data_IF_336962367190
#
_entry.id   IF_336962367190
#
_cell.length_a   1.000
_cell.length_b   1.000
_cell.length_c   1.000
_cell.angle_alpha   90.00
_cell.angle_beta   90.00
_cell.angle_gamma   90.00
#
_symmetry.space_group_name_H-M   'P 1'
#
loop_
_entity.id
_entity.type
_entity.pdbx_description
1 polymer ?
#
# COMPACT_ATOMS: atom_id res chain seq x y z
N UNK A 1 -73.20 63.64 9.03
CA UNK A 1 -71.46 64.01 9.01
C UNK A 1 -70.29 63.07 9.21
N UNK A 2 -70.06 62.83 7.98
CA UNK A 2 -68.99 61.21 8.14
C UNK A 2 -67.74 61.93 8.33
N UNK A 3 -67.14 61.20 8.65
CA UNK A 3 -65.70 61.39 9.02
C UNK A 3 -65.09 60.45 8.81
N UNK A 4 -64.44 59.67 6.99
CA UNK A 4 -63.50 59.27 6.62
C UNK A 4 -62.29 58.87 7.67
N UNK A 5 -61.51 57.36 8.06
CA UNK A 5 -60.17 57.20 8.55
C UNK A 5 -59.75 56.89 6.79
N UNK A 6 -58.86 56.73 7.06
CA UNK A 6 -57.59 56.74 5.87
C UNK A 6 -56.87 55.19 6.53
N UNK A 7 -56.87 53.90 5.53
CA UNK A 7 -55.74 53.41 5.54
C UNK A 7 -54.67 53.22 5.72
N UNK A 8 -53.78 52.88 6.62
CA UNK A 8 -52.24 53.08 6.87
C UNK A 8 -51.79 51.01 6.20
N UNK A 9 -51.63 51.22 4.98
CA UNK A 9 -50.96 49.81 4.20
C UNK A 9 -49.75 49.87 4.74
N UNK A 10 -49.52 48.98 5.58
CA UNK A 10 -48.03 48.82 6.43
C UNK A 10 -47.51 47.15 5.11
N UNK A 11 -46.29 47.96 4.58
CA UNK A 11 -45.62 47.38 3.39
C UNK A 11 -44.38 46.34 4.52
N UNK A 12 -44.90 45.26 4.47
CA UNK A 12 -43.97 44.24 4.92
C UNK A 12 -42.45 43.66 4.04
N UNK A 13 -41.79 44.61 4.51
CA UNK A 13 -40.15 44.06 3.49
C UNK A 13 -39.95 42.87 3.99
N UNK A 14 -39.87 41.80 3.14
CA UNK A 14 -39.16 40.18 3.72
C UNK A 14 -37.88 40.69 3.27
N UNK A 15 -37.00 40.12 4.43
CA UNK A 15 -35.29 40.52 4.04
C UNK A 15 -35.17 39.10 3.76
N UNK A 16 -34.49 38.16 2.47
CA UNK A 16 -34.42 37.22 2.19
C UNK A 16 -33.33 37.00 2.81
N UNK A 17 -33.17 36.21 4.08
CA UNK A 17 -31.84 35.42 3.96
C UNK A 17 -31.36 34.75 3.18
N UNK A 18 -30.39 34.96 2.53
CA UNK A 18 -29.62 33.88 1.55
C UNK A 18 -28.31 32.97 2.44
N UNK A 19 -28.87 31.94 2.82
CA UNK A 19 -27.99 30.98 3.46
C UNK A 19 -27.19 31.11 2.25
N UNK A 20 -25.52 31.06 2.19
CA UNK A 20 -25.05 30.90 1.92
C UNK A 20 -24.59 29.31 2.31
N UNK A 21 -24.69 28.33 1.04
CA UNK A 21 -24.29 27.21 0.98
C UNK A 21 -22.45 27.57 1.14
N UNK A 22 -21.90 27.40 1.96
CA UNK A 22 -20.49 26.87 2.58
C UNK A 22 -20.30 25.42 1.83
N UNK A 23 -20.11 25.25 0.23
CA UNK A 23 -19.28 24.03 -0.20
C UNK A 23 -18.43 24.08 0.44
N UNK A 24 -18.09 23.04 1.56
CA UNK A 24 -16.53 22.78 1.59
C UNK A 24 -15.64 22.06 0.76
N UNK A 25 -14.29 22.66 -0.38
CA UNK A 25 -14.56 22.15 -0.73
C UNK A 25 -13.83 21.16 -0.95
N UNK A 26 -13.77 20.01 -1.28
CA UNK A 26 -13.53 18.26 -1.01
C UNK A 26 -12.28 18.88 -1.16
N UNK A 27 -11.37 18.36 -0.76
CA UNK A 27 -9.62 18.58 -0.82
C UNK A 27 -9.52 17.50 -1.86
N UNK A 28 -8.86 17.86 -3.13
CA UNK A 28 -8.29 17.01 -4.13
C UNK A 28 -7.48 16.39 -3.65
N UNK A 29 -7.83 14.65 -4.20
CA UNK A 29 -6.67 13.47 -3.34
C UNK A 29 -5.66 14.47 -4.61
N UNK A 30 -4.67 14.44 -3.59
CA UNK A 30 -3.19 14.71 -4.33
C UNK A 30 -1.98 13.64 -3.74
N UNK A 31 -0.88 12.92 -4.59
CA UNK A 31 0.12 12.40 -4.39
C UNK A 31 1.21 12.62 -3.22
N UNK A 32 1.25 12.00 -2.51
CA UNK A 32 2.42 12.74 -1.39
C UNK A 32 3.83 12.42 -1.56
N UNK A 33 4.82 12.98 -2.11
CA UNK A 33 6.18 11.80 -1.76
C UNK A 33 7.44 12.32 -1.37
N UNK A 34 7.49 11.42 -0.59
CA UNK A 34 9.27 11.40 -0.37
C UNK A 34 10.48 10.93 -1.12
N UNK A 35 11.36 11.34 -1.00
CA UNK A 35 12.25 10.58 -1.53
C UNK A 35 13.83 10.12 -0.97
N UNK A 36 14.76 9.65 -1.15
CA UNK A 36 15.99 9.43 -0.49
C UNK A 36 16.97 10.44 -1.18
N UNK A 37 17.62 10.90 -0.17
CA UNK A 37 18.38 12.65 -0.67
C UNK A 37 19.55 11.49 -1.29
N UNK A 38 20.01 12.50 -2.54
CA UNK A 38 21.48 12.83 -2.88
C UNK A 38 22.06 12.32 -2.79
N UNK A 39 22.41 13.15 -1.34
CA UNK A 39 24.24 12.78 -0.44
C UNK A 39 23.75 11.25 0.23
N UNK A 40 22.59 11.15 0.72
CA UNK A 40 22.59 9.85 1.07
C UNK A 40 22.89 8.49 0.36
N UNK A 41 22.34 8.97 -1.37
CA UNK A 41 22.58 7.61 -2.24
C UNK A 41 24.41 7.43 -2.47
N UNK A 42 25.31 8.53 -2.86
CA UNK A 42 26.17 9.07 -3.21
C UNK A 42 26.95 8.04 -1.68
N UNK A 43 26.84 8.20 -0.85
CA UNK A 43 27.64 7.73 0.15
C UNK A 43 26.83 6.23 1.26
N UNK A 44 25.81 5.70 0.47
CA UNK A 44 24.83 4.87 1.09
C UNK A 44 25.99 3.48 0.95
N UNK A 45 26.76 3.01 0.41
CA UNK A 45 27.72 2.06 0.35
C UNK A 45 28.86 2.13 1.55
N UNK A 46 29.22 3.15 2.41
CA UNK A 46 30.11 3.37 2.99
C UNK A 46 29.37 3.17 4.44
N UNK A 47 27.83 3.40 4.56
CA UNK A 47 26.85 3.62 5.68
C UNK A 47 26.50 1.98 5.63
N UNK A 48 26.10 1.31 5.00
CA UNK A 48 25.49 -0.32 4.71
C UNK A 48 26.29 -0.90 4.61
N UNK A 49 27.59 -1.48 5.24
CA UNK A 49 28.12 -2.99 4.76
C UNK A 49 27.02 -3.83 4.78
N UNK A 50 27.75 -5.49 4.18
CA UNK A 50 26.69 -6.44 4.63
C UNK A 50 26.57 -6.66 5.79
N UNK A 51 27.53 -6.63 6.86
CA UNK A 51 27.51 -6.89 7.97
C UNK A 51 26.06 -5.88 8.76
N UNK A 52 26.15 -4.78 8.56
CA UNK A 52 25.12 -4.12 8.61
C UNK A 52 23.93 -4.28 8.23
N UNK A 53 24.00 -4.58 7.39
CA UNK A 53 22.51 -4.99 6.13
C UNK A 53 22.04 -6.39 6.78
N UNK A 54 22.53 -7.30 7.38
CA UNK A 54 22.46 -8.44 7.87
C UNK A 54 21.90 -8.36 9.51
N UNK A 55 22.50 -7.77 10.29
CA UNK A 55 21.92 -7.00 11.49
C UNK A 55 20.72 -6.40 11.38
N UNK A 56 20.16 -5.41 10.37
CA UNK A 56 18.89 -5.11 10.30
C UNK A 56 18.00 -6.28 9.56
N UNK A 57 18.01 -7.01 8.72
CA UNK A 57 17.49 -7.89 8.52
C UNK A 57 16.93 -8.88 10.01
N UNK A 58 18.20 -9.23 10.78
CA UNK A 58 17.97 -10.43 11.84
C UNK A 58 17.02 -9.48 12.90
N UNK A 59 17.04 -8.04 13.30
CA UNK A 59 16.86 -7.47 14.09
C UNK A 59 15.74 -6.80 14.47
N UNK A 60 15.25 -6.10 12.98
CA UNK A 60 14.03 -5.30 12.55
C UNK A 60 12.70 -5.99 13.12
N UNK A 61 12.11 -4.91 13.54
CA UNK A 61 10.29 -5.42 13.74
C UNK A 61 9.48 -5.40 13.35
N UNK A 62 8.58 -5.91 12.67
CA UNK A 62 7.57 -5.65 12.09
C UNK A 62 6.69 -4.50 12.37
N UNK A 63 6.53 -3.39 11.40
CA UNK A 63 5.65 -2.18 11.52
C UNK A 63 4.47 -2.60 12.09
N UNK A 64 3.50 -2.20 12.96
CA UNK A 64 2.56 -2.04 13.26
C UNK A 64 1.47 -1.36 12.13
N UNK A 65 -0.17 -1.74 12.48
CA UNK A 65 -0.77 -0.83 11.70
C UNK A 65 -1.68 0.02 12.26
N UNK A 66 -2.15 1.37 12.17
CA UNK A 66 -2.60 2.03 13.04
C UNK A 66 -3.77 1.70 13.64
N UNK A 67 -4.43 1.94 14.67
CA UNK A 67 -6.07 1.68 14.82
C UNK A 67 -6.86 2.24 13.85
N UNK A 68 -8.18 1.73 12.63
CA UNK A 68 -8.77 1.98 11.76
C UNK A 68 -9.17 3.58 12.63
N UNK A 69 -9.47 4.77 11.69
CA UNK A 69 -10.16 5.87 12.33
C UNK A 69 -10.74 6.41 11.27
N UNK A 70 -11.14 6.02 10.07
CA UNK A 70 -12.00 6.36 8.59
C UNK A 70 -13.49 6.28 9.25
N UNK A 71 -14.04 7.16 8.46
CA UNK A 71 -15.51 6.82 7.51
C UNK A 71 -15.59 5.56 6.51
N UNK A 72 -15.96 4.45 5.96
CA UNK A 72 -15.55 3.98 4.94
C UNK A 72 -15.83 4.37 3.57
N UNK A 73 -14.89 4.39 2.31
CA UNK A 73 -15.52 4.79 1.24
C UNK A 73 -16.48 4.28 0.76
N UNK A 74 -17.44 4.94 0.27
CA UNK A 74 -18.50 3.84 -0.48
C UNK A 74 -17.57 3.34 -2.52
N UNK A 75 -17.69 2.34 -2.04
CA UNK A 75 -17.44 1.57 -3.67
C UNK A 75 -18.31 1.91 -4.41
N UNK A 76 -18.02 2.37 -5.77
CA UNK A 76 -18.95 2.96 -6.66
C UNK A 76 -19.34 1.65 -7.21
N UNK A 77 -20.39 1.21 -7.25
CA UNK A 77 -21.42 -0.40 -7.37
C UNK A 77 -21.13 -0.21 -9.19
N UNK A 78 -20.93 0.53 -10.16
CA UNK A 78 -21.35 0.99 -11.41
C UNK A 78 -19.59 0.52 -11.90
N UNK A 79 -18.74 0.99 -10.81
CA UNK A 79 -17.04 0.72 -11.41
C UNK A 79 -16.85 -0.74 -12.02
N UNK A 80 -16.20 -0.66 -13.58
CA UNK A 80 -16.33 -2.15 -13.83
C UNK A 80 -14.54 -2.83 -13.71
N UNK A 81 -14.42 -3.75 -13.16
CA UNK A 81 -13.07 -4.94 -13.43
C UNK A 81 -12.46 -4.18 -14.44
N UNK A 82 -11.34 -4.18 -14.20
CA UNK A 82 -10.03 -3.25 -15.27
C UNK A 82 -8.73 -4.78 -14.63
N UNK A 83 -8.24 -4.83 -16.37
CA UNK A 83 -6.84 -4.73 -15.88
C UNK A 83 -6.25 -3.62 -16.24
N UNK A 84 -5.04 -3.36 -15.10
CA UNK A 84 -3.99 -2.10 -14.88
C UNK A 84 -2.62 -1.97 -16.13
N UNK A 85 -2.07 -3.12 -15.06
CA UNK A 85 -1.18 -3.94 -15.96
C UNK A 85 -0.59 -5.39 -15.97
N UNK A 86 -0.62 -5.60 -16.82
CA UNK A 86 -0.38 -7.21 -16.81
C UNK A 86 1.25 -8.14 -15.89
N UNK A 87 0.99 -9.03 -15.45
CA UNK A 87 1.90 -9.30 -14.94
C UNK A 87 3.40 -9.54 -16.11
N UNK A 88 4.49 -9.72 -15.41
CA UNK A 88 5.57 -10.01 -16.64
C UNK A 88 6.82 -10.79 -15.56
N UNK A 89 7.13 -11.73 -16.80
CA UNK A 89 7.93 -12.59 -16.03
C UNK A 89 9.48 -11.89 -16.18
N UNK A 90 10.78 -12.49 -15.21
CA UNK A 90 11.82 -12.20 -14.70
C UNK A 90 12.71 -11.92 -16.51
N UNK A 91 13.54 -11.26 -16.40
CA UNK A 91 14.41 -11.44 -18.08
C UNK A 91 15.40 -12.01 -18.12
N UNK A 92 15.86 -11.69 -15.95
CA UNK A 92 17.26 -12.67 -16.05
C UNK A 92 16.71 -14.23 -15.71
N UNK A 93 17.63 -14.95 -16.38
CA UNK A 93 17.37 -15.90 -16.29
C UNK A 93 17.50 -17.00 -14.69
N UNK A 94 16.75 -17.41 -14.19
CA UNK A 94 16.97 -17.60 -12.86
C UNK A 94 17.85 -19.22 -12.67
N UNK A 95 18.63 -19.67 -12.51
CA UNK A 95 19.44 -20.59 -12.16
C UNK A 95 19.01 -22.20 -10.88
N UNK A 96 18.32 -21.35 -10.41
CA UNK A 96 17.66 -22.51 -9.15
C UNK A 96 16.54 -22.79 -8.79
N UNK A 97 15.93 -23.25 -8.38
CA UNK A 97 14.76 -23.58 -7.39
C UNK A 97 14.93 -22.58 -6.39
N UNK A 98 14.19 -21.54 -6.13
CA UNK A 98 14.30 -20.71 -5.26
C UNK A 98 13.08 -21.00 -3.87
N UNK A 99 13.31 -21.06 -2.62
CA UNK A 99 12.50 -21.53 -1.76
C UNK A 99 11.62 -20.56 -1.58
N UNK A 100 11.30 -19.04 -1.98
CA UNK A 100 10.26 -18.07 -2.09
C UNK A 100 10.73 -17.48 -3.62
N UNK A 101 8.80 -16.84 -3.92
CA UNK A 101 8.93 -16.04 -4.85
C UNK A 101 9.64 -15.06 -4.88
N UNK A 102 10.31 -14.89 -5.86
CA UNK A 102 10.94 -13.63 -6.36
C UNK A 102 10.31 -12.32 -6.08
N UNK A 103 8.94 -12.33 -6.62
CA UNK A 103 8.48 -11.03 -6.81
C UNK A 103 7.60 -10.54 -5.70
N UNK A 104 7.91 -11.35 -4.66
CA UNK A 104 7.51 -11.03 -3.20
C UNK A 104 8.56 -10.73 -2.13
N UNK A 105 8.40 -10.26 -1.39
CA UNK A 105 9.66 -9.92 -0.29
C UNK A 105 9.54 -8.89 0.96
N UNK A 106 10.49 -8.54 1.61
CA UNK A 106 10.24 -7.27 3.16
C UNK A 106 10.83 -5.89 2.40
N UNK A 107 10.46 -5.57 2.72
CA UNK A 107 10.74 -3.79 2.50
C UNK A 107 11.14 -3.44 3.61
N UNK A 108 12.01 -3.16 4.48
CA UNK A 108 13.15 -2.81 5.57
C UNK A 108 13.13 -1.04 5.28
N UNK A 109 12.57 -0.32 6.36
CA UNK A 109 12.95 0.98 6.71
C UNK A 109 14.03 1.73 7.42
N UNK A 110 14.54 2.20 7.11
CA UNK A 110 15.48 2.97 8.22
C UNK A 110 15.74 5.04 7.86
N UNK A 111 16.67 5.06 9.23
CA UNK A 111 16.81 6.06 8.94
C UNK A 111 18.55 6.75 8.42
N UNK A 112 19.10 7.41 8.10
CA UNK A 112 20.11 7.77 7.51
C UNK A 112 21.41 7.51 8.12
N UNK A 113 20.97 7.52 9.76
CA UNK A 113 21.96 7.09 10.60
C UNK A 113 22.29 5.12 10.52
N UNK A 114 21.66 5.21 10.07
CA UNK A 114 21.20 3.48 10.04
C UNK A 114 20.88 2.68 11.11
N UNK A 115 19.83 3.25 11.58
CA UNK A 115 19.10 2.47 12.96
C UNK A 115 18.02 2.69 11.48
N UNK A 116 17.81 1.07 12.13
CA UNK A 116 16.60 0.43 11.36
C UNK A 116 15.19 0.75 12.34
N UNK A 117 13.88 1.39 11.58
CA UNK A 117 12.96 1.07 12.50
C UNK A 117 11.92 0.66 12.28
N UNK A 118 12.00 -0.57 11.62
CA UNK A 118 10.92 -1.92 10.91
C UNK A 118 11.23 -2.33 9.21
N UNK A 119 10.38 -3.20 9.51
CA UNK A 119 9.66 -3.65 7.99
C UNK A 119 8.38 -4.54 7.85
N UNK A 120 8.13 -4.18 6.72
CA UNK A 120 6.90 -4.32 5.64
C UNK A 120 6.67 -5.73 4.87
N UNK A 121 6.06 -6.23 4.43
CA UNK A 121 6.38 -7.24 2.98
C UNK A 121 5.60 -6.16 2.41
N UNK A 122 6.28 -6.19 1.20
CA UNK A 122 5.99 -5.90 0.08
C UNK A 122 5.85 -6.38 -1.71
N UNK A 123 5.43 -6.45 -2.82
CA UNK A 123 5.32 -6.99 -3.77
C UNK A 123 5.62 -6.38 -5.20
N UNK A 124 6.37 -6.56 -5.86
CA UNK A 124 6.98 -5.84 -7.22
C UNK A 124 5.76 -5.96 -8.44
N UNK A 125 5.33 -4.99 -8.59
CA UNK A 125 4.76 -4.93 -9.30
C UNK A 125 4.88 -4.13 -11.22
N UNK A 126 4.37 -4.85 -12.26
CA UNK A 126 4.81 -4.93 -13.25
C UNK A 126 4.08 -3.25 -13.64
N UNK A 127 5.60 -2.54 -14.57
CA UNK A 127 5.16 -1.00 -14.69
C UNK A 127 5.88 -1.15 -15.41
N UNK A 128 6.07 0.52 -16.29
CA UNK A 128 6.73 0.65 -17.27
C UNK A 128 8.07 0.91 -16.71
N UNK A 129 8.79 1.66 -15.85
CA UNK A 129 9.71 1.90 -15.20
C UNK A 129 10.59 0.30 -14.94
N UNK A 130 9.84 -0.50 -14.79
CA UNK A 130 10.15 -1.61 -14.07
C UNK A 130 10.71 -1.96 -12.74
N UNK A 131 10.95 -1.17 -12.48
CA UNK A 131 11.69 -0.80 -10.60
C UNK A 131 10.07 -0.09 -9.57
N UNK A 132 9.28 -1.06 -9.77
CA UNK A 132 8.11 -0.40 -8.95
C UNK A 132 7.72 -1.46 -7.93
N UNK A 133 8.18 -1.49 -6.57
CA UNK A 133 6.79 -2.20 -5.69
C UNK A 133 5.64 -1.65 -4.93
N UNK A 134 4.35 -2.23 -4.54
CA UNK A 134 3.33 -1.69 -3.88
C UNK A 134 3.60 -2.52 -2.26
N UNK A 135 3.23 -1.55 -1.56
CA UNK A 135 2.98 -1.56 0.44
C UNK A 135 1.96 -1.01 0.25
N UNK A 136 1.36 -1.18 1.90
CA UNK A 136 0.56 -0.09 2.54
C UNK A 136 1.19 1.25 2.82
N UNK A 137 -0.01 1.55 2.61
CA UNK A 137 0.72 3.25 3.64
C UNK A 137 1.17 3.73 4.64
N UNK A 138 0.69 2.85 5.50
CA UNK A 138 1.12 3.31 7.39
C UNK A 138 2.56 2.14 7.00
N UNK A 139 3.29 1.25 6.13
CA UNK A 139 4.28 1.19 6.20
C UNK A 139 5.69 2.38 5.77
N UNK A 140 5.05 3.21 5.27
CA UNK A 140 5.61 4.40 4.62
C UNK A 140 5.06 5.77 5.27
N UNK A 141 4.67 6.26 5.87
CA UNK A 141 4.35 7.24 6.45
C UNK A 141 2.66 7.16 7.42
N UNK A 142 2.76 7.93 8.58
CA UNK A 142 2.40 7.98 10.16
C UNK A 142 1.05 8.16 10.29
N UNK A 143 0.48 8.66 8.88
CA UNK A 143 -0.75 9.16 9.09
C UNK A 143 -1.19 10.59 9.12
N UNK A 144 -2.24 10.90 9.74
CA UNK A 144 -2.43 12.72 10.57
C UNK A 144 -1.39 12.82 10.97
N UNK A 145 -0.92 13.73 10.71
CA UNK A 145 0.25 14.27 12.36
C UNK A 145 1.50 13.46 12.19
N UNK A 146 1.43 12.48 11.71
CA UNK A 146 2.90 11.73 11.38
C UNK A 146 3.59 12.49 10.37
N UNK A 147 5.24 11.52 10.30
CA UNK A 147 5.79 12.20 9.33
C UNK A 147 6.18 10.66 9.00
N UNK A 148 6.88 10.87 7.34
CA UNK A 148 8.07 9.81 6.64
C UNK A 148 8.02 8.55 7.88
N UNK A 149 8.40 7.50 7.84
CA UNK A 149 8.92 6.49 8.63
C UNK A 149 10.62 6.16 8.89
N UNK A 150 10.71 6.99 7.51
CA UNK A 150 12.72 6.62 7.35
C UNK A 150 12.90 7.76 6.39
N UNK A 151 14.42 7.87 6.40
CA UNK A 151 14.85 8.68 5.46
C UNK A 151 15.39 7.94 4.29
N UNK A 152 15.86 6.53 4.19
CA UNK A 152 16.04 5.31 3.49
C UNK A 152 15.28 4.14 3.91
N UNK A 153 15.53 3.36 2.79
CA UNK A 153 14.36 1.59 2.65
C UNK A 153 15.13 1.00 1.48
N UNK A 154 15.06 -0.01 2.21
CA UNK A 154 15.46 -1.10 1.12
C UNK A 154 14.47 -2.37 1.34
N UNK A 155 14.56 -2.63 0.06
CA UNK A 155 13.91 -4.22 -0.59
C UNK A 155 14.20 -5.51 -0.73
N UNK A 156 14.26 -6.91 -0.33
CA UNK A 156 14.32 -7.66 -0.06
C UNK A 156 13.98 -8.68 -1.35
N UNK A 157 13.92 -8.76 -2.40
CA UNK A 157 12.69 -10.28 -3.24
C UNK A 157 13.34 -11.14 -2.89
N UNK A 158 12.20 -12.06 -2.35
CA UNK A 158 12.66 -13.55 -2.08
C UNK A 158 12.79 -13.74 -0.96
N UNK A 159 13.13 -12.84 -0.12
CA UNK A 159 13.96 -13.45 1.14
C UNK A 159 13.54 -14.43 1.99
N UNK A 160 14.39 -15.50 2.39
CA UNK A 160 14.04 -16.79 3.46
C UNK A 160 15.44 -16.81 4.11
N UNK A 161 14.79 -16.42 5.88
CA UNK A 161 15.49 -16.99 6.44
C UNK A 161 16.87 -15.95 5.76
N UNK A 162 18.25 -16.34 6.17
CA UNK A 162 19.39 -15.45 5.82
C UNK A 162 19.32 -15.29 4.12
N UNK A 163 18.69 -16.00 3.68
CA UNK A 163 19.38 -15.98 2.07
C UNK A 163 18.11 -15.24 1.88
N UNK A 164 18.75 -13.87 0.70
CA UNK A 164 18.63 -12.60 -0.57
C UNK A 164 19.11 -12.98 -1.23
N UNK A 165 18.32 -14.35 -1.90
CA UNK A 165 18.49 -14.77 -3.81
C UNK A 165 19.27 -14.20 -5.05
N UNK A 166 18.21 -13.02 -4.23
CA UNK A 166 18.22 -11.73 -5.33
C UNK A 166 19.11 -9.87 -4.69
N UNK A 167 19.81 -10.40 -3.95
CA UNK A 167 20.20 -8.65 -3.06
C UNK A 167 19.44 -7.94 -2.91
N UNK A 168 19.42 -6.86 -2.70
CA UNK A 168 18.53 -5.93 -2.43
C UNK A 168 18.80 -4.62 -3.05
N UNK A 169 17.13 -4.28 -3.18
CA UNK A 169 16.97 -2.86 -3.91
C UNK A 169 16.66 -1.66 -2.99
N UNK A 170 17.68 -0.74 -3.37
CA UNK A 170 17.04 0.58 -2.59
C UNK A 170 16.05 1.70 -2.79
N UNK A 171 15.30 2.27 -2.28
CA UNK A 171 13.98 3.08 -2.57
C UNK A 171 14.82 4.15 -2.79
N UNK A 172 14.04 4.56 -4.27
CA UNK A 172 14.36 6.45 -4.51
C UNK A 172 13.50 7.09 -4.25
N UNK A 173 12.18 6.76 -4.05
CA UNK A 173 10.95 7.63 -3.98
C UNK A 173 10.05 6.40 -3.96
N UNK A 174 8.97 7.53 -2.63
CA UNK A 174 8.08 6.23 -2.03
C UNK A 174 6.84 7.89 -2.15
N UNK A 175 5.38 7.36 -2.53
CA UNK A 175 4.44 7.69 -2.61
C UNK A 175 2.89 7.11 -2.19
N UNK A 176 2.10 8.25 -1.26
CA UNK A 176 1.28 7.80 -0.94
C UNK A 176 -0.08 9.00 -0.91
N UNK A 177 -1.47 8.49 -1.22
CA UNK A 177 -2.58 9.52 -1.05
C UNK A 177 -2.78 11.01 0.15
N UNK A 178 -2.99 12.34 -0.22
CA UNK A 178 -3.15 13.11 0.64
C UNK A 178 -4.35 12.07 2.03
N UNK A 179 -4.78 11.78 1.52
CA UNK A 179 -5.98 10.65 2.32
C UNK A 179 -5.11 10.11 3.28
N UNK A 180 -4.12 9.75 3.05
CA UNK A 180 -3.64 8.75 3.95
C UNK A 180 -2.90 9.76 5.00
N UNK A 181 -2.06 10.96 3.95
CA UNK A 181 -1.02 12.04 5.09
C UNK A 181 -1.79 12.85 5.94
N UNK A 182 -3.24 13.13 5.10
CA UNK A 182 -3.35 14.06 6.01
C UNK A 182 -4.78 13.95 7.31
N UNK A 183 -5.79 12.66 7.03
CA UNK A 183 -6.28 12.11 7.66
C UNK A 183 -6.44 10.88 8.16
N UNK A 184 -5.37 10.02 7.80
CA UNK A 184 -5.43 8.66 8.12
C UNK A 184 -6.49 7.93 7.66
N UNK A 185 -7.25 7.96 6.37
CA UNK A 185 -7.85 7.69 5.83
C UNK A 185 -7.51 6.06 5.41
N UNK A 186 -8.16 5.11 5.95
CA UNK A 186 -7.61 3.52 5.65
C UNK A 186 -8.17 2.96 4.05
N UNK A 187 -9.30 3.86 3.63
CA UNK A 187 -9.11 3.30 2.44
C UNK A 187 -8.30 3.89 1.17
N UNK A 188 -7.47 4.45 1.54
CA UNK A 188 -6.05 4.93 1.24
C UNK A 188 -4.91 4.45 1.95
N UNK A 189 -4.36 3.24 2.73
CA UNK A 189 -3.60 1.98 2.99
C UNK A 189 -2.97 1.49 2.49
N UNK A 190 -2.55 2.13 0.98
CA UNK A 190 -1.69 1.55 -0.20
C UNK A 190 -0.77 2.90 -0.45
N UNK A 191 0.29 1.57 -0.89
CA UNK A 191 1.68 3.01 -1.56
C UNK A 191 2.33 2.44 -2.64
N UNK A 192 3.30 3.41 -2.95
CA UNK A 192 4.07 2.54 -4.13
C UNK A 192 6.00 3.30 -3.70
N UNK A 193 6.59 2.37 -4.05
CA UNK A 193 7.65 2.69 -3.85
C UNK A 193 8.59 2.27 -4.78
N UNK A 194 9.34 3.08 -5.77
CA UNK A 194 10.31 2.97 -7.05
C UNK A 194 11.68 3.01 -6.23
N UNK A 195 12.23 2.06 -6.71
CA UNK A 195 13.82 1.31 -6.45
C UNK A 195 14.59 1.76 -7.41
N UNK A 196 15.58 2.17 -7.22
CA UNK A 196 17.23 2.59 -7.88
C UNK A 196 17.06 0.97 -8.74
N UNK A 197 18.31 1.04 -9.67
CA UNK A 197 18.11 -0.48 -10.29
C UNK A 197 20.06 -0.83 -9.58
N UNK A 198 19.77 -1.83 -9.51
CA UNK A 198 21.14 -2.74 -8.78
C UNK A 198 21.63 -3.38 -10.34
N UNK A 199 23.19 -2.84 -10.55
CA UNK A 199 24.08 -3.19 -11.32
C UNK A 199 23.19 -2.87 -12.71
N UNK A 200 23.19 -2.12 -12.68
CA UNK A 200 22.12 -1.99 -14.32
C UNK A 200 20.60 -2.50 -14.59
N UNK A 201 19.98 -3.75 -13.79
CA UNK A 201 18.81 -4.23 -13.64
C UNK A 201 17.90 -3.55 -12.76
N UNK A 202 16.45 -3.29 -13.52
CA UNK A 202 15.86 -2.85 -12.79
C UNK A 202 14.77 -4.51 -11.79
N UNK A 203 14.37 -4.07 -10.89
CA UNK A 203 13.57 -5.35 -10.12
C UNK A 203 12.96 -6.17 -10.65
N UNK A 204 12.05 -5.82 -11.49
CA UNK A 204 10.87 -6.65 -12.41
C UNK A 204 11.98 -7.30 -13.71
N UNK A 205 12.90 -6.64 -14.00
CA UNK A 205 13.96 -7.48 -14.77
C UNK A 205 14.83 -9.04 -14.13
N UNK A 206 14.92 -8.67 -12.72
CA UNK A 206 15.56 -9.66 -11.95
C UNK A 206 14.85 -10.90 -11.39
N UNK A 207 13.17 -10.57 -10.63
CA UNK A 207 12.26 -11.38 -10.60
C UNK A 207 10.76 -11.20 -10.85
N UNK A 208 11.00 -10.32 -11.96
CA UNK A 208 9.62 -10.48 -12.52
C UNK A 208 8.32 -9.46 -11.62
N UNK A 209 7.58 -9.23 -12.19
CA UNK A 209 6.04 -8.31 -11.48
C UNK A 209 4.91 -8.66 -11.76
N UNK A 210 4.24 -9.06 -10.90
CA UNK A 210 2.78 -9.22 -10.37
C UNK A 210 2.44 -7.47 -11.57
N UNK A 211 1.08 -8.26 -12.36
CA UNK A 211 0.09 -7.24 -12.98
C UNK A 211 -1.19 -6.75 -12.10
N UNK A 212 -1.80 -5.56 -11.93
CA UNK A 212 -2.83 -4.98 -11.39
C UNK A 212 -4.05 -4.93 -11.92
N UNK A 213 -5.38 -5.04 -11.01
CA UNK A 213 -6.29 -5.05 -11.55
C UNK A 213 -7.34 -4.80 -10.60
N UNK A 214 -8.20 -3.73 -11.05
CA UNK A 214 -9.14 -2.68 -10.20
C UNK A 214 -10.42 -2.87 -10.55
N UNK A 215 -11.12 -2.30 -8.66
CA UNK A 215 -12.86 -2.83 -9.08
C UNK A 215 -13.68 -3.79 -9.68
N UNK A 216 -12.63 -5.08 -8.68
CA UNK A 216 -13.11 -6.42 -8.96
C UNK A 216 -13.79 -6.87 -7.95
N UNK A 217 -14.63 -6.02 -7.01
CA UNK A 217 -15.72 -6.63 -6.24
C UNK A 217 -15.45 -7.46 -5.21
N UNK A 218 -16.41 -8.63 -4.88
CA UNK A 218 -15.68 -9.52 -4.00
C UNK A 218 -16.18 -10.95 -4.21
N UNK A 219 -15.35 -11.93 -3.98
CA UNK A 219 -15.73 -13.21 -4.61
C UNK A 219 -14.55 -13.96 -5.18
N UNK A 220 -13.14 -13.15 -5.23
CA UNK A 220 -12.36 -13.95 -6.00
C UNK A 220 -11.43 -14.78 -5.25
N UNK A 221 -10.84 -15.90 -5.85
CA UNK A 221 -10.17 -16.79 -5.33
C UNK A 221 -8.60 -15.93 -5.38
N UNK A 222 -7.93 -15.85 -4.35
CA UNK A 222 -6.66 -15.03 -4.28
C UNK A 222 -5.55 -16.38 -3.71
N UNK A 223 -4.28 -16.02 -3.57
CA UNK A 223 -3.25 -16.37 -3.01
C UNK A 223 -2.63 -14.92 -2.14
N UNK A 224 -2.64 -15.00 -0.59
CA UNK A 224 -2.20 -13.90 -0.17
C UNK A 224 -0.86 -14.18 0.32
N UNK A 225 0.43 -13.35 0.20
CA UNK A 225 1.53 -13.24 0.42
C UNK A 225 2.38 -12.61 1.66
N UNK A 226 3.13 -12.89 2.62
CA UNK A 226 3.31 -11.98 3.42
C UNK A 226 4.48 -13.16 4.10
N UNK A 227 4.98 -11.78 5.62
CA UNK A 227 6.25 -12.19 5.82
C UNK A 227 5.29 -12.27 7.76
N UNK A 228 4.68 -13.07 8.01
CA UNK A 228 4.35 -12.53 9.27
C UNK A 228 4.87 -12.90 10.40
N UNK A 229 4.90 -11.80 11.33
CA UNK A 229 5.84 -12.47 12.44
C UNK A 229 5.59 -11.93 14.57
N UNK A 230 4.33 -12.73 14.25
CA UNK A 230 3.33 -12.94 15.43
C UNK A 230 2.94 -14.28 15.22
N UNK A 231 2.37 -14.85 16.57
CA UNK A 231 2.06 -15.92 16.86
C UNK A 231 2.43 -17.30 16.16
N UNK A 232 3.62 -17.22 16.46
CA UNK A 232 4.87 -18.69 16.01
C UNK A 232 5.43 -18.29 14.79
N UNK A 233 5.15 -17.28 13.97
CA UNK A 233 5.52 -16.89 12.60
C UNK A 233 6.76 -16.36 12.46
N UNK A 234 8.29 -16.86 12.19
CA UNK A 234 9.26 -16.32 13.02
C UNK A 234 9.60 -14.76 12.16
N UNK A 235 8.82 -14.52 10.97
CA UNK A 235 8.87 -13.01 9.94
C UNK A 235 9.79 -13.18 8.61
N UNK A 236 11.11 -14.24 8.74
CA UNK A 236 11.97 -14.01 7.97
C UNK A 236 11.81 -15.39 6.94
N UNK A 237 10.59 -15.88 6.76
CA UNK A 237 9.85 -16.89 5.67
C UNK A 237 8.76 -16.44 5.66
N UNK A 238 8.69 -16.16 4.31
CA UNK A 238 7.31 -15.86 3.03
C UNK A 238 6.13 -17.05 3.86
N UNK A 239 5.37 -16.74 4.16
CA UNK A 239 3.99 -17.54 3.94
C UNK A 239 2.87 -17.09 3.06
N UNK A 240 1.65 -17.92 3.06
CA UNK A 240 0.88 -17.41 2.06
C UNK A 240 -0.42 -18.55 2.57
N UNK A 241 -1.43 -18.40 1.74
CA UNK A 241 -2.86 -18.73 2.07
C UNK A 241 -3.76 -18.47 0.49
N UNK A 242 -4.52 -19.40 0.75
CA UNK A 242 -5.46 -19.76 -0.21
C UNK A 242 -6.83 -19.50 -0.28
N UNK A 243 -7.34 -18.53 -0.51
CA UNK A 243 -8.70 -18.17 0.01
C UNK A 243 -9.87 -17.34 -0.98
N UNK A 244 -10.87 -17.06 -0.67
CA UNK A 244 -11.75 -16.59 -1.39
C UNK A 244 -12.41 -14.70 -0.84
N UNK A 245 -11.86 -13.95 -1.15
CA UNK A 245 -12.43 -12.65 -1.18
C UNK A 245 -13.70 -12.02 -0.58
N UNK A 246 -14.03 -11.81 0.47
CA UNK A 246 -15.13 -12.07 1.30
C UNK A 246 -15.67 -9.89 1.31
N UNK A 247 -17.15 -10.06 1.52
CA UNK A 247 -17.28 -8.49 2.02
C UNK A 247 -18.35 -8.96 3.67
N UNK A 248 -18.30 -8.30 4.47
CA UNK A 248 -19.16 -8.55 5.10
C UNK A 248 -20.21 -8.12 5.77
N UNK A 249 -20.61 -6.89 5.31
CA UNK A 249 -21.63 -6.61 5.36
C UNK A 249 -21.62 -5.46 6.61
N UNK A 250 -20.51 -5.12 7.42
CA UNK A 250 -20.72 -4.77 8.93
C UNK A 250 -20.02 -3.38 8.30
N UNK A 251 -19.64 -2.24 9.51
CA UNK A 251 -19.09 -1.19 9.66
C UNK A 251 -17.73 -0.68 8.81
N UNK A 252 -17.41 -1.91 8.10
CA UNK A 252 -16.06 -1.08 6.96
C UNK A 252 -16.70 -1.48 5.52
N UNK A 253 -17.21 -0.68 5.31
CA UNK A 253 -18.12 -1.29 3.90
C UNK A 253 -17.31 -1.07 2.65
N UNK A 254 -15.90 -0.53 2.80
CA UNK A 254 -14.75 -0.41 1.73
C UNK A 254 -13.51 -1.11 1.39
N UNK A 255 -13.43 -2.41 2.58
CA UNK A 255 -12.80 -3.21 2.97
C UNK A 255 -12.66 -4.76 2.14
N UNK A 256 -12.15 -4.91 1.31
CA UNK A 256 -12.13 -6.38 1.34
C UNK A 256 -11.71 -7.28 2.35
N UNK A 257 -11.80 -8.61 2.66
CA UNK A 257 -11.40 -9.39 3.52
C UNK A 257 -11.22 -10.74 3.38
N UNK A 258 -10.23 -11.44 3.83
CA UNK A 258 -10.01 -12.66 3.70
C UNK A 258 -9.53 -13.45 5.06
N UNK A 259 -10.12 -14.47 4.75
CA UNK A 259 -9.81 -15.86 6.35
C UNK A 259 -8.61 -16.22 6.60
N UNK A 260 -7.50 -15.11 6.11
CA UNK A 260 -6.05 -15.57 6.29
C UNK A 260 -5.39 -15.05 7.52
N UNK A 261 -4.86 -15.72 8.63
CA UNK A 261 -4.00 -15.15 9.73
C UNK A 261 -2.71 -14.94 9.20
N UNK A 262 -2.46 -13.72 8.66
CA UNK A 262 -1.27 -13.16 8.66
C UNK A 262 -1.04 -11.61 9.25
N UNK A 263 -1.08 -12.04 10.07
CA UNK A 263 -0.32 -10.97 11.23
C UNK A 263 0.69 -9.64 11.04
N UNK A 264 1.24 -9.21 12.20
CA UNK A 264 1.86 -7.96 11.88
C UNK A 264 3.38 -8.37 11.30
N UNK A 265 3.85 -7.73 10.38
CA UNK A 265 4.92 -7.57 9.48
C UNK A 265 4.23 -8.06 8.12
N UNK A 266 2.85 -9.00 7.68
CA UNK A 266 2.37 -9.33 6.64
C UNK A 266 1.63 -7.87 5.93
N UNK A 267 1.90 -6.68 6.66
CA UNK A 267 1.55 -5.47 5.57
C UNK A 267 2.05 -5.02 4.65
N UNK A 268 1.36 -4.82 3.37
CA UNK A 268 1.65 -4.65 2.30
C UNK A 268 1.90 -5.76 1.18
N UNK A 269 1.75 -6.84 1.80
CA UNK A 269 1.55 -8.10 1.16
C UNK A 269 0.55 -8.37 0.37
N UNK A 270 0.90 -8.57 -1.18
CA UNK A 270 -0.37 -8.35 -2.43
C UNK A 270 -1.39 -10.06 -2.05
N UNK A 271 -2.38 -9.41 -2.69
CA UNK A 271 -3.46 -10.24 -2.34
C UNK A 271 -3.67 -10.40 -4.41
N UNK A 272 -3.40 -12.02 -4.55
CA UNK A 272 -2.81 -12.46 -5.74
C UNK A 272 -4.24 -13.15 -6.20
N UNK A 273 -5.13 -12.31 -7.98
CA UNK A 273 -5.80 -13.41 -8.55
C UNK A 273 -5.23 -14.04 -9.62
N UNK A 274 -5.68 -14.90 -9.58
CA UNK A 274 -4.93 -15.78 -11.10
C UNK A 274 -3.59 -16.42 -10.68
N UNK A 275 -3.36 -16.57 -9.89
CA UNK A 275 -1.55 -16.74 -9.41
C UNK A 275 -1.38 -17.82 -10.23
N UNK A 276 -0.60 -17.94 -10.81
CA UNK A 276 0.64 -18.78 -11.55
C UNK A 276 1.51 -19.96 -10.90
N UNK A 277 1.38 -20.69 -10.20
CA UNK A 277 2.80 -21.20 -9.28
C UNK A 277 3.76 -21.24 -10.10
N UNK A 278 3.70 -21.61 -11.51
CA UNK A 278 5.10 -21.97 -12.02
C UNK A 278 5.50 -20.31 -12.55
N UNK A 279 5.24 -19.34 -12.99
CA UNK A 279 5.66 -18.08 -12.66
C UNK A 279 5.74 -17.52 -11.21
N UNK A 280 5.37 -18.17 -10.09
CA UNK A 280 4.95 -17.41 -9.33
C UNK A 280 4.40 -15.76 -9.42
N UNK A 281 3.66 -15.57 -10.19
CA UNK A 281 2.87 -14.40 -10.64
C UNK A 281 1.32 -14.70 -10.27
N UNK A 282 0.82 -13.42 -10.32
CA UNK A 282 -0.59 -13.20 -10.38
C UNK A 282 -0.69 -11.51 -10.43
N UNK A 283 -2.21 -11.16 -9.99
CA UNK A 283 -2.69 -9.90 -10.60
C UNK A 283 -3.17 -9.42 -8.67
N UNK A 284 -2.39 -8.55 -8.79
CA UNK A 284 -2.51 -7.80 -7.19
C UNK A 284 -4.01 -7.12 -7.28
N UNK A 285 -4.98 -7.67 -6.43
CA UNK A 285 -6.01 -6.78 -6.48
C UNK A 285 -6.27 -6.72 -5.08
N UNK A 286 -5.81 -6.98 -4.13
CA UNK A 286 -5.66 -6.49 -2.64
C UNK A 286 -4.12 -6.31 -2.28
N UNK A 287 -4.09 -5.09 -1.12
CA UNK A 287 -2.70 -5.30 -0.28
C UNK A 287 -2.89 -5.16 1.09
N UNK A 288 -2.59 -6.35 1.82
CA UNK A 288 -2.56 -6.54 2.99
C UNK A 288 -2.56 -4.64 4.12
N UNK A 289 -3.52 -4.53 4.64
CA UNK A 289 -3.43 -3.59 5.54
C UNK A 289 -3.10 -3.80 6.96
N UNK A 290 -4.31 -4.46 7.67
CA UNK A 290 -4.42 -5.13 8.83
C UNK A 290 -4.77 -6.17 8.97
N UNK A 291 -4.93 -7.25 9.92
CA UNK A 291 -5.79 -8.57 10.66
C UNK A 291 -6.92 -7.60 11.17
N UNK A 292 -7.98 -8.68 11.26
CA UNK A 292 -9.12 -8.46 11.64
C UNK A 292 -8.98 -8.40 14.02
N UNK A 293 -9.63 -7.99 14.36
CA UNK A 293 -9.78 -7.82 15.78
C UNK A 293 -9.32 -9.10 16.91
N UNK A 294 -10.23 -10.30 16.40
CA UNK A 294 -9.49 -11.40 16.86
C UNK A 294 -8.41 -12.48 15.82
N UNK A 295 -7.37 -11.69 15.15
CA UNK A 295 -6.58 -12.54 14.39
C UNK A 295 -7.25 -13.45 13.25
N UNK A 296 -8.42 -13.73 12.99
CA UNK A 296 -8.69 -14.33 12.27
C UNK A 296 -9.04 -14.23 10.14
N UNK A 297 -8.46 -13.04 9.82
CA UNK A 297 -8.70 -12.58 8.72
C UNK A 297 -8.04 -11.22 9.11
N UNK A 298 -7.34 -11.22 7.36
CA UNK A 298 -6.62 -9.96 6.94
C UNK A 298 -7.93 -9.30 5.55
N UNK A 299 -7.01 -7.76 6.06
CA UNK A 299 -8.48 -6.98 5.68
C UNK A 299 -7.12 -5.86 4.03
N UNK A 300 -7.84 -5.60 3.52
CA UNK A 300 -6.88 -5.04 2.19
C UNK A 300 -8.26 -3.58 1.82
N UNK A 301 -7.65 -2.70 1.89
CA UNK A 301 -8.50 -1.63 0.94
C UNK A 301 -9.08 -1.62 -0.17
N UNK A 302 -10.54 -1.52 -0.53
CA UNK A 302 -10.60 -2.01 -1.93
C UNK A 302 -10.15 -0.92 -2.46
N UNK A 303 -9.02 -1.75 -3.79
CA UNK A 303 -8.25 -1.59 -4.62
C UNK A 303 -9.58 -0.94 -6.17
N UNK A 304 -9.45 0.44 -6.36
CA UNK A 304 -10.38 1.30 -7.31
C UNK A 304 -9.46 1.92 -8.10
N UNK A 305 -10.21 3.11 -8.72
CA UNK A 305 -9.41 3.92 -9.69
C UNK A 305 -8.60 4.73 -9.37
N UNK A 306 -9.02 5.11 -8.14
CA UNK A 306 -7.89 6.01 -7.39
C UNK A 306 -6.61 5.18 -6.61
N UNK A 307 -6.55 3.26 -6.67
CA UNK A 307 -5.15 2.99 -6.74
C UNK A 307 -4.72 2.97 -7.94
N UNK A 308 -4.88 2.79 -9.13
CA UNK A 308 -4.93 3.23 -10.52
C UNK A 308 -3.82 4.52 -10.80
N UNK A 309 -4.53 5.46 -10.63
CA UNK A 309 -4.49 6.71 -10.55
C UNK A 309 -2.90 7.01 -10.15
N UNK A 310 -2.70 5.91 -8.63
CA UNK A 310 -1.13 6.55 -7.83
C UNK A 310 -0.23 5.95 -8.65
N UNK A 311 -0.92 4.48 -9.40
CA UNK A 311 0.36 3.74 -10.14
C UNK A 311 0.90 4.71 -11.26
N UNK A 312 -0.25 5.04 -11.81
CA UNK A 312 0.27 5.70 -13.40
C UNK A 312 0.44 7.14 -13.10
N UNK A 313 0.83 7.80 -11.66
CA UNK A 313 1.68 9.43 -11.45
C UNK A 313 3.23 8.39 -10.60
N UNK A 314 3.12 7.40 -10.66
CA UNK A 314 4.32 6.58 -9.88
C UNK A 314 5.36 6.50 -11.05
N UNK A 315 4.54 5.74 -12.23
CA UNK A 315 5.29 4.64 -13.53
C UNK A 315 5.87 5.31 -14.43
#
# INVERSE_FOLDING_TARGET
MNWGRPLVCAVLALSGLTVGSTASAEEALAPVSGTAAADLAETRAARWTDERIDEVIRTAKPIAAPEPDGTPKAVDPAALPRSVAEPAAATVRQTANLPAPGAHGRMYIANADGSSTGWCSASVVNSGSRNLISTSAHCLHGGEGGDWLFTEAFFVPGLHGDSRPHGIFWAQRWTVWSAWTDDSDDDYDYGFVNLYARDGLNVVDVVGGNGIKINMGYGHTVVVWGYPANDGYPGDVPYYCDKVTTYDGSWFDSYVYVGCILTGGASGGPWLEGYDYNLSLGYVIGVTSRAGIDFDYSLSPYLDDSFADLFHEVD
#
